data_IF_425370531201
#
_entry.id   IF_425370531201
#
_cell.length_a   1.000
_cell.length_b   1.000
_cell.length_c   1.000
_cell.angle_alpha   90.00
_cell.angle_beta   90.00
_cell.angle_gamma   90.00
#
_symmetry.space_group_name_H-M   'P 1'
#
loop_
_entity.id
_entity.type
_entity.pdbx_description
1 polymer ?
#
# COMPACT_ATOMS: atom_id res chain seq x y z
N UNK A 1 -20.55 12.58 48.58
CA UNK A 1 -19.95 13.80 48.20
C UNK A 1 -18.53 13.63 47.27
N UNK A 2 -18.80 14.48 46.33
CA UNK A 2 -17.84 14.57 45.65
C UNK A 2 -16.29 14.75 46.32
N UNK A 3 -15.48 14.25 47.13
CA UNK A 3 -14.65 15.03 47.76
C UNK A 3 -13.04 15.86 46.34
N UNK A 4 -12.33 16.75 47.07
CA UNK A 4 -11.09 17.10 46.07
C UNK A 4 -10.39 15.75 45.90
N UNK A 5 -9.72 15.23 46.54
CA UNK A 5 -8.82 13.89 46.44
C UNK A 5 -9.66 13.17 45.92
N UNK A 6 -11.14 13.14 45.86
CA UNK A 6 -11.64 12.35 44.58
C UNK A 6 -11.63 12.64 43.22
N UNK A 7 -11.78 13.99 43.07
CA UNK A 7 -11.77 14.70 41.50
C UNK A 7 -9.92 14.79 40.92
N UNK A 8 -9.43 14.93 41.65
CA UNK A 8 -7.71 14.36 41.66
C UNK A 8 -7.34 13.35 41.30
N UNK A 9 -7.76 12.36 41.96
CA UNK A 9 -7.46 10.86 41.06
C UNK A 9 -8.28 10.29 40.37
N UNK A 10 -9.14 11.08 40.04
CA UNK A 10 -9.85 10.88 38.38
C UNK A 10 -9.28 11.76 37.42
N UNK A 11 -8.52 13.05 37.33
CA UNK A 11 -8.39 13.60 36.25
C UNK A 11 -6.95 12.98 36.12
N UNK A 12 -6.16 12.75 37.04
CA UNK A 12 -4.94 11.92 37.07
C UNK A 12 -4.93 10.51 35.96
N UNK A 13 -6.04 9.94 36.66
CA UNK A 13 -6.75 8.74 35.56
C UNK A 13 -6.70 9.04 34.54
N UNK A 14 -7.51 9.86 34.11
CA UNK A 14 -7.57 10.22 32.90
C UNK A 14 -6.72 10.99 32.06
N UNK A 15 -5.47 11.46 32.34
CA UNK A 15 -4.65 12.17 32.43
C UNK A 15 -3.26 10.80 31.73
N UNK A 16 -3.39 9.71 32.87
CA UNK A 16 -2.29 8.69 32.37
C UNK A 16 -2.78 7.75 31.55
N UNK A 17 -4.17 7.67 31.18
CA UNK A 17 -4.95 6.67 30.40
C UNK A 17 -4.68 7.44 28.93
N UNK A 18 -4.88 8.78 29.14
CA UNK A 18 -4.64 9.46 27.24
C UNK A 18 -3.38 9.40 27.07
N UNK A 19 -2.38 9.42 28.02
CA UNK A 19 -0.91 9.26 27.90
C UNK A 19 -0.60 8.04 27.44
N UNK A 20 -1.14 7.06 28.32
CA UNK A 20 -0.44 5.58 27.85
C UNK A 20 -1.27 5.09 26.14
N UNK A 21 -2.57 5.50 25.94
CA UNK A 21 -3.34 5.53 24.57
C UNK A 21 -2.51 6.13 23.55
N UNK A 22 -2.02 7.56 24.04
CA UNK A 22 -0.96 8.40 22.97
C UNK A 22 0.38 7.22 22.96
N UNK A 23 1.11 7.42 23.45
CA UNK A 23 2.07 6.10 23.34
C UNK A 23 1.94 4.85 22.67
N UNK A 24 0.51 4.44 22.71
CA UNK A 24 0.46 2.88 22.11
C UNK A 24 0.32 3.76 20.55
N UNK A 25 -0.59 4.86 20.47
CA UNK A 25 -0.61 5.07 19.47
C UNK A 25 0.26 5.49 18.18
N UNK A 26 1.35 6.40 19.29
CA UNK A 26 2.19 6.93 18.24
C UNK A 26 3.63 6.38 18.20
N UNK A 27 4.05 5.37 18.95
CA UNK A 27 5.05 4.67 18.90
C UNK A 27 4.58 2.90 19.06
N UNK A 28 4.12 2.52 20.00
CA UNK A 28 4.14 0.75 20.00
C UNK A 28 3.44 0.56 18.89
N UNK A 29 2.28 0.89 18.37
CA UNK A 29 1.29 0.04 17.30
C UNK A 29 2.29 0.26 15.82
N UNK A 30 2.16 1.99 15.46
CA UNK A 30 2.99 2.04 14.26
C UNK A 30 4.86 1.22 14.15
N UNK A 31 5.70 1.71 15.00
CA UNK A 31 6.91 1.34 15.21
C UNK A 31 6.84 0.34 15.54
N UNK A 32 6.53 -1.11 16.44
CA UNK A 32 6.80 -1.91 16.86
C UNK A 32 5.83 -3.34 16.48
N UNK A 33 4.43 -2.78 15.98
CA UNK A 33 3.52 -4.14 15.63
C UNK A 33 4.08 -4.24 14.13
N UNK A 34 3.67 -5.94 13.41
CA UNK A 34 3.30 -5.96 12.34
C UNK A 34 2.23 -7.49 12.40
N UNK A 35 1.28 -7.27 11.60
CA UNK A 35 0.53 -8.33 11.28
C UNK A 35 0.58 -8.85 9.98
N UNK A 36 -0.12 -10.05 9.85
CA UNK A 36 -0.12 -10.51 8.56
C UNK A 36 -1.92 -10.95 8.32
N UNK A 37 -1.99 -10.36 7.20
CA UNK A 37 -3.46 -10.07 7.16
C UNK A 37 -3.74 -10.67 5.92
N UNK A 38 -4.72 -12.05 6.08
CA UNK A 38 -4.93 -12.89 4.91
C UNK A 38 -6.33 -12.87 4.54
N UNK A 39 -6.29 -12.71 3.06
CA UNK A 39 -7.93 -13.52 2.24
C UNK A 39 -7.79 -14.39 1.39
N UNK A 40 -8.85 -15.39 1.67
CA UNK A 40 -8.78 -16.46 0.24
C UNK A 40 -10.18 -16.33 -0.38
N UNK A 41 -9.84 -15.98 -1.93
CA UNK A 41 -10.83 -16.18 -2.54
C UNK A 41 -10.75 -16.16 -4.08
N UNK A 42 -12.03 -17.11 -4.94
CA UNK A 42 -12.12 -16.95 -6.20
C UNK A 42 -12.76 -15.73 -6.90
N UNK A 43 -11.79 -14.69 -7.74
CA UNK A 43 -12.21 -13.37 -8.06
C UNK A 43 -13.77 -13.68 -9.19
N UNK A 44 -14.42 -12.86 -9.77
CA UNK A 44 -14.62 -13.34 -11.29
C UNK A 44 -13.57 -13.49 -12.66
N UNK A 45 -14.08 -14.12 -13.47
CA UNK A 45 -13.28 -14.39 -14.81
C UNK A 45 -11.47 -15.47 -14.28
N UNK A 46 -11.92 -15.54 -13.14
CA UNK A 46 -10.47 -16.32 -12.41
C UNK A 46 -10.88 -17.81 -13.27
N UNK A 47 -9.52 -18.43 -13.68
CA UNK A 47 -8.88 -19.51 -14.67
C UNK A 47 -9.41 -20.71 -13.50
N UNK A 48 -10.17 -21.87 -13.75
CA UNK A 48 -10.38 -22.82 -12.94
C UNK A 48 -9.30 -23.63 -12.19
N UNK A 49 -8.88 -24.24 -11.11
CA UNK A 49 -7.43 -24.32 -11.07
C UNK A 49 -6.21 -24.04 -11.01
N UNK A 50 -5.85 -22.29 -11.33
CA UNK A 50 -4.69 -21.49 -11.27
C UNK A 50 -4.47 -20.81 -9.36
N UNK A 51 -3.76 -21.72 -9.16
CA UNK A 51 -3.25 -21.53 -7.65
C UNK A 51 -2.67 -20.17 -7.56
N UNK A 52 -3.00 -18.95 -6.99
CA UNK A 52 -1.73 -17.93 -6.83
C UNK A 52 -1.85 -17.39 -5.48
N UNK A 53 -0.73 -17.46 -4.90
CA UNK A 53 -0.35 -16.70 -3.94
C UNK A 53 0.21 -15.38 -3.88
N UNK A 54 -0.54 -13.96 -3.22
CA UNK A 54 -0.14 -12.73 -3.53
C UNK A 54 0.36 -12.69 -2.29
N UNK A 55 2.29 -11.85 -2.38
CA UNK A 55 1.84 -10.86 -1.26
C UNK A 55 2.16 -9.48 -1.23
N UNK A 56 1.64 -8.51 -0.87
CA UNK A 56 1.38 -7.29 -0.76
C UNK A 56 2.36 -6.52 0.50
N UNK A 57 3.23 -5.77 -0.45
CA UNK A 57 3.99 -5.04 0.13
C UNK A 57 3.80 -3.36 -0.24
N UNK A 58 2.60 -2.80 1.11
CA UNK A 58 2.20 -1.26 0.83
C UNK A 58 2.90 -0.46 1.62
N UNK A 59 3.02 0.57 1.10
CA UNK A 59 3.19 2.04 1.76
C UNK A 59 4.27 2.20 2.85
N UNK A 60 5.32 1.28 2.77
CA UNK A 60 6.39 1.39 3.42
C UNK A 60 6.98 3.09 4.35
N UNK A 61 6.82 4.12 3.40
CA UNK A 61 7.11 5.40 4.03
C UNK A 61 8.09 5.24 4.99
N UNK A 62 9.67 4.83 4.59
CA UNK A 62 10.55 4.72 5.14
C UNK A 62 11.07 6.16 6.23
N UNK A 63 11.14 6.04 6.96
CA UNK A 63 11.85 7.28 7.84
C UNK A 63 11.86 6.97 9.36
N UNK A 64 13.12 7.05 9.83
CA UNK A 64 13.44 7.24 11.14
C UNK A 64 12.34 8.25 12.47
N UNK A 65 11.94 7.28 13.34
CA UNK A 65 12.91 6.22 13.82
C UNK A 65 11.22 4.86 13.90
N UNK A 66 10.17 5.73 13.09
CA UNK A 66 9.16 4.39 12.76
C UNK A 66 9.37 3.40 11.79
N UNK A 67 10.13 3.91 10.87
CA UNK A 67 10.40 2.97 10.05
C UNK A 67 11.66 2.62 9.14
N UNK A 68 12.51 2.29 9.87
CA UNK A 68 14.17 2.71 9.69
C UNK A 68 14.78 1.12 8.41
N UNK A 69 15.41 1.01 7.99
CA UNK A 69 15.53 0.36 6.92
C UNK A 69 15.84 -1.22 7.40
N UNK A 70 16.60 -0.95 8.54
CA UNK A 70 16.47 -2.15 9.27
C UNK A 70 15.21 -2.91 9.55
N UNK A 71 14.11 -2.49 9.98
CA UNK A 71 12.53 -2.88 10.05
C UNK A 71 12.10 -3.20 8.11
N UNK A 72 12.43 -2.42 7.35
CA UNK A 72 12.10 -2.86 6.24
C UNK A 72 12.70 -4.42 5.68
N UNK A 73 14.37 -4.14 6.04
CA UNK A 73 15.12 -5.88 6.06
C UNK A 73 14.25 -6.92 6.89
N UNK A 74 13.44 -6.07 7.81
CA UNK A 74 12.66 -7.59 8.77
C UNK A 74 11.19 -8.34 8.31
N UNK A 75 10.91 -6.57 7.74
CA UNK A 75 9.21 -6.97 6.89
C UNK A 75 9.96 -7.77 5.78
N UNK A 76 11.01 -7.78 4.75
CA UNK A 76 11.16 -8.54 3.68
C UNK A 76 11.52 -10.35 4.10
N UNK A 77 12.28 -10.46 4.71
CA UNK A 77 12.21 -11.75 5.23
C UNK A 77 10.92 -12.57 5.76
N UNK A 78 10.13 -11.36 6.97
CA UNK A 78 9.23 -11.86 6.73
C UNK A 78 7.90 -12.35 5.88
N UNK A 79 7.93 -11.27 4.88
CA UNK A 79 7.07 -11.38 3.44
C UNK A 79 7.81 -12.24 3.09
N UNK A 80 9.44 -12.61 2.78
CA UNK A 80 9.76 -14.41 1.91
C UNK A 80 9.34 -15.43 3.00
N UNK A 81 9.10 -15.58 4.09
CA UNK A 81 8.58 -16.89 4.95
C UNK A 81 6.89 -16.82 4.46
N UNK A 82 6.33 -15.96 4.21
CA UNK A 82 5.18 -16.31 3.80
C UNK A 82 5.12 -17.34 2.42
N UNK A 83 6.00 -17.44 1.49
CA UNK A 83 5.95 -18.23 0.46
C UNK A 83 5.16 -17.77 -0.71
N UNK A 84 5.10 -16.53 -1.11
CA UNK A 84 4.37 -15.63 -2.22
C UNK A 84 5.19 -16.15 -3.70
N UNK A 85 3.37 -16.83 -4.65
CA UNK A 85 4.39 -17.11 -5.60
C UNK A 85 4.60 -15.55 -6.70
N UNK A 86 4.15 -14.17 -5.67
CA UNK A 86 4.21 -12.93 -6.58
C UNK A 86 4.05 -12.30 -5.56
N UNK A 87 5.22 -11.05 -5.38
CA UNK A 87 5.48 -10.14 -4.26
C UNK A 87 4.89 -8.71 -5.15
N UNK A 88 4.21 -7.97 -4.39
CA UNK A 88 3.78 -6.76 -5.21
C UNK A 88 4.04 -5.50 -4.66
N UNK A 89 4.45 -4.74 -5.01
CA UNK A 89 4.98 -3.28 -4.28
C UNK A 89 4.23 -2.45 -4.62
N UNK A 90 3.52 -1.75 -3.46
CA UNK A 90 1.89 -0.77 -4.05
C UNK A 90 2.27 0.49 -3.94
N UNK A 91 3.40 0.87 -4.33
CA UNK A 91 4.14 2.64 -4.03
C UNK A 91 4.65 3.27 -2.45
N UNK A 92 4.64 4.30 -2.59
CA UNK A 92 5.00 4.77 -1.53
C UNK A 92 6.18 4.70 -0.32
N UNK A 93 7.19 4.49 -1.58
CA UNK A 93 8.55 4.25 -0.49
C UNK A 93 9.29 5.49 0.14
N UNK A 94 8.83 6.84 -0.75
CA UNK A 94 9.41 8.13 0.26
C UNK A 94 8.57 8.14 1.58
N UNK A 95 9.90 8.69 2.32
CA UNK A 95 9.01 9.17 3.89
C UNK A 95 7.24 9.84 3.58
N UNK A 96 6.53 9.11 4.45
CA UNK A 96 5.16 9.83 4.19
C UNK A 96 4.99 10.71 4.98
N UNK A 97 5.82 11.50 6.05
CA UNK A 97 5.59 12.36 6.70
C UNK A 97 6.80 13.22 7.10
N UNK A 98 6.58 14.33 7.77
CA UNK A 98 7.82 15.28 8.75
C UNK A 98 7.85 15.07 9.28
N UNK A 99 7.40 14.25 10.44
CA UNK A 99 7.44 14.22 12.21
C UNK A 99 8.56 13.06 12.23
N UNK A 100 9.73 13.48 11.43
CA UNK A 100 10.81 12.11 11.08
C UNK A 100 12.19 12.98 11.60
N UNK A 101 12.88 11.50 12.60
CA UNK A 101 14.57 11.88 13.12
C UNK A 101 15.34 12.08 12.03
N UNK A 102 15.19 11.37 10.55
CA UNK A 102 16.39 10.90 9.52
C UNK A 102 15.39 10.10 8.16
N UNK A 103 15.97 10.51 7.52
CA UNK A 103 15.48 10.11 5.92
C UNK A 103 16.46 8.48 5.64
N UNK A 104 15.34 7.84 5.59
CA UNK A 104 15.81 6.80 4.26
C UNK A 104 15.83 6.69 2.97
N UNK A 105 17.06 6.86 2.63
CA UNK A 105 17.02 7.13 0.42
C UNK A 105 15.98 6.00 -0.31
N UNK A 106 16.01 6.11 -0.86
CA UNK A 106 14.56 5.48 -1.92
C UNK A 106 15.78 4.82 -2.73
N UNK A 107 16.68 4.48 -3.56
CA UNK A 107 17.45 3.77 -3.38
C UNK A 107 18.16 2.83 -2.23
N UNK A 108 18.45 3.15 -1.20
CA UNK A 108 18.37 2.27 -0.13
C UNK A 108 17.23 1.37 0.23
N UNK A 109 15.72 1.94 -0.05
CA UNK A 109 14.74 0.90 -0.48
C UNK A 109 14.69 0.34 -1.34
N UNK A 110 14.85 0.72 -1.79
CA UNK A 110 14.43 -0.23 -3.22
C UNK A 110 16.04 -1.47 -3.10
N UNK A 111 17.07 -1.33 -2.96
CA UNK A 111 18.35 -2.05 -2.85
C UNK A 111 17.81 -3.47 -1.80
N UNK A 112 17.41 -3.19 -0.77
CA UNK A 112 16.66 -3.24 0.49
C UNK A 112 15.75 -4.48 -0.68
N UNK A 113 14.70 -4.38 -0.96
CA UNK A 113 13.79 -4.71 -1.51
C UNK A 113 14.15 -6.04 -2.76
N UNK A 114 14.94 -5.59 -3.42
CA UNK A 114 16.08 -6.94 -4.13
C UNK A 114 16.23 -8.31 -3.49
N UNK A 115 16.08 -8.38 -2.23
CA UNK A 115 16.07 -9.35 -1.65
C UNK A 115 14.81 -10.26 -1.12
N UNK A 116 13.56 -9.82 -2.11
CA UNK A 116 12.35 -10.15 -1.83
C UNK A 116 12.27 -11.13 -2.87
N UNK A 117 12.17 -12.66 -2.25
CA UNK A 117 12.32 -13.80 -3.32
C UNK A 117 10.28 -14.35 -3.25
N UNK A 118 10.56 -14.53 -4.99
CA UNK A 118 9.22 -14.36 -5.34
C UNK A 118 9.13 -15.33 -6.54
N UNK A 119 8.94 -16.41 -6.91
CA UNK A 119 9.17 -17.26 -8.15
C UNK A 119 8.28 -16.62 -9.47
N UNK A 120 7.43 -15.83 -9.84
CA UNK A 120 6.79 -15.36 -10.33
C UNK A 120 7.54 -14.13 -10.39
N UNK A 121 8.24 -13.53 -10.14
CA UNK A 121 8.70 -12.32 -9.55
C UNK A 121 8.21 -11.33 -8.24
N UNK A 122 8.99 -10.21 -8.60
CA UNK A 122 8.67 -8.86 -7.70
C UNK A 122 8.16 -7.95 -8.32
N UNK A 123 7.34 -6.86 -8.44
CA UNK A 123 6.58 -5.66 -8.94
C UNK A 123 6.41 -4.77 -8.91
N UNK A 124 6.52 -3.41 -9.25
CA UNK A 124 6.04 -2.22 -8.67
C UNK A 124 5.13 -0.96 -9.25
N UNK A 125 4.60 -0.83 -8.43
CA UNK A 125 3.94 0.79 -8.79
C UNK A 125 4.19 1.95 -8.00
N UNK A 126 3.91 3.19 -8.53
CA UNK A 126 4.15 4.25 -8.07
C UNK A 126 3.29 4.82 -7.03
N UNK A 127 3.36 4.81 -5.79
CA UNK A 127 2.57 5.81 -4.97
C UNK A 127 2.77 7.70 -5.17
N UNK A 128 2.02 8.14 -4.82
CA UNK A 128 1.83 9.39 -5.38
C UNK A 128 2.96 10.25 -4.09
N UNK A 129 3.55 9.44 -3.25
CA UNK A 129 4.31 10.02 -2.69
C UNK A 129 5.71 9.73 -3.22
N UNK A 130 5.83 8.97 -4.10
CA UNK A 130 7.28 8.97 -4.55
C UNK A 130 6.84 10.00 -6.47
N UNK A 131 5.86 10.09 -6.62
CA UNK A 131 6.06 11.72 -7.12
C UNK A 131 6.67 12.86 -6.96
N UNK A 132 5.86 13.26 -5.50
CA UNK A 132 5.90 14.52 -4.86
C UNK A 132 7.34 14.67 -4.45
N UNK A 133 8.45 13.66 -3.75
CA UNK A 133 9.49 13.73 -3.37
C UNK A 133 10.57 14.17 -4.80
N UNK A 134 9.91 13.92 -5.74
CA UNK A 134 11.02 13.92 -7.09
C UNK A 134 10.30 14.90 -7.44
N UNK A 135 11.26 16.27 -7.10
CA UNK A 135 11.11 17.55 -7.84
C UNK A 135 11.34 17.88 -9.36
N UNK A 136 12.42 17.02 -9.69
CA UNK A 136 12.29 16.96 -11.24
C UNK A 136 11.09 16.48 -11.86
N UNK A 137 10.50 15.24 -11.44
CA UNK A 137 9.64 14.81 -11.83
C UNK A 137 8.49 15.71 -11.92
N UNK A 138 7.98 16.33 -10.64
CA UNK A 138 7.34 17.62 -10.61
C UNK A 138 7.08 18.50 -11.31
N UNK A 139 8.70 18.92 -11.71
CA UNK A 139 8.60 20.31 -12.59
C UNK A 139 8.59 19.45 -14.02
N UNK A 140 8.94 18.59 -14.21
CA UNK A 140 8.59 18.17 -15.92
C UNK A 140 6.99 18.04 -15.86
N UNK A 141 6.67 17.30 -14.82
CA UNK A 141 5.36 16.76 -15.38
C UNK A 141 5.17 15.17 -15.70
N UNK A 142 6.43 14.49 -15.69
CA UNK A 142 6.71 13.39 -16.51
C UNK A 142 7.59 12.46 -15.32
N UNK A 143 7.26 10.98 -16.08
CA UNK A 143 8.76 10.21 -15.38
C UNK A 143 9.92 9.82 -15.86
N UNK A 144 10.32 8.66 -15.83
CA UNK A 144 10.14 7.91 -14.46
C UNK A 144 10.56 8.99 -13.33
N UNK A 145 9.96 8.34 -12.52
CA UNK A 145 10.60 8.92 -10.68
C UNK A 145 11.83 8.42 -10.00
N UNK A 146 12.31 8.90 -9.09
CA UNK A 146 13.59 8.34 -8.56
C UNK A 146 12.89 6.65 -7.74
N UNK A 147 12.19 6.93 -7.56
CA UNK A 147 11.58 5.48 -7.10
C UNK A 147 11.61 4.38 -8.30
N UNK A 148 11.15 4.78 -9.34
CA UNK A 148 11.34 3.68 -10.53
C UNK A 148 12.43 3.23 -11.33
N UNK A 149 13.52 4.39 -10.94
CA UNK A 149 14.72 4.07 -11.50
C UNK A 149 15.19 3.42 -10.52
N UNK A 150 15.14 3.55 -9.16
CA UNK A 150 15.90 2.80 -7.88
C UNK A 150 15.54 1.44 -8.30
N UNK A 151 14.01 0.48 -8.48
CA UNK A 151 13.65 0.03 -8.83
C UNK A 151 14.11 -1.19 -9.82
N UNK A 152 14.23 -0.14 -11.10
CA UNK A 152 15.14 -0.72 -11.85
C UNK A 152 16.19 -1.18 -11.86
N UNK A 153 17.04 -0.14 -11.68
CA UNK A 153 18.41 -0.61 -10.95
C UNK A 153 18.79 -1.66 -9.99
N UNK A 154 17.57 -1.69 -9.11
CA UNK A 154 17.76 -3.71 -8.65
C UNK A 154 16.77 -4.46 -9.07
N UNK A 155 16.21 -4.55 -10.35
CA UNK A 155 15.88 -5.50 -11.09
C UNK A 155 14.59 -5.69 -10.93
N UNK A 156 13.81 -4.96 -10.11
CA UNK A 156 12.11 -5.05 -10.10
C UNK A 156 11.80 -3.98 -10.97
N UNK A 157 10.65 -4.89 -12.07
CA UNK A 157 10.09 -3.71 -12.76
C UNK A 157 8.75 -3.09 -12.24
N UNK A 158 8.70 -1.36 -12.57
CA UNK A 158 7.60 -0.76 -12.10
C UNK A 158 6.42 -0.77 -13.33
N UNK A 159 5.33 -1.12 -12.81
CA UNK A 159 4.20 -1.22 -13.70
C UNK A 159 3.43 -0.23 -14.29
N UNK A 160 4.02 1.16 -14.39
CA UNK A 160 3.85 2.58 -14.67
C UNK A 160 2.95 2.53 -15.75
N UNK A 161 1.42 2.40 -16.33
CA UNK A 161 0.52 2.12 -17.35
C UNK A 161 1.00 1.00 -18.24
N UNK A 162 1.49 -0.08 -17.53
CA UNK A 162 1.19 -0.88 -18.60
C UNK A 162 1.04 -2.69 -17.90
N UNK A 163 1.12 -3.44 -18.98
CA UNK A 163 0.83 -5.04 -18.29
C UNK A 163 2.26 -5.45 -18.73
N UNK A 164 2.32 -6.63 -18.31
CA UNK A 164 2.75 -8.05 -18.48
C UNK A 164 2.10 -9.36 -18.85
N UNK A 165 2.17 -10.29 -18.94
CA UNK A 165 1.70 -11.49 -19.28
C UNK A 165 2.97 -12.41 -18.23
N UNK A 166 2.31 -13.37 -17.67
CA UNK A 166 2.54 -14.34 -16.68
C UNK A 166 1.94 -15.96 -16.56
N UNK A 167 3.00 -16.41 -16.31
CA UNK A 167 2.18 -17.94 -16.20
C UNK A 167 2.85 -18.72 -14.96
N UNK A 168 1.91 -19.49 -14.29
CA UNK A 168 2.15 -20.40 -13.49
C UNK A 168 1.57 -22.11 -13.61
N UNK A 169 2.18 -23.22 -13.35
CA UNK A 169 1.60 -24.18 -14.28
C UNK A 169 0.77 -24.36 -15.51
N UNK A 170 1.58 -23.91 -16.44
CA UNK A 170 0.77 -23.25 -17.63
C UNK A 170 -0.40 -22.39 -17.70
N UNK A 171 -0.97 -21.86 -16.77
CA UNK A 171 -2.00 -21.19 -16.87
C UNK A 171 -1.77 -19.59 -16.91
N UNK A 172 -2.17 -19.09 -18.11
CA UNK A 172 -1.32 -17.75 -18.07
C UNK A 172 -3.00 -16.87 -17.36
N UNK A 173 -2.02 -15.81 -16.90
CA UNK A 173 -2.55 -14.76 -16.74
C UNK A 173 -1.67 -13.47 -17.16
N UNK A 174 -2.55 -11.86 -16.31
CA UNK A 174 -1.99 -10.82 -16.58
C UNK A 174 -2.02 -10.12 -15.31
N UNK A 175 -0.70 -9.36 -15.23
CA UNK A 175 0.00 -8.10 -14.33
C UNK A 175 -0.51 -7.04 -14.74
N UNK A 176 -1.02 -5.95 -14.45
CA UNK A 176 -1.10 -4.98 -14.81
C UNK A 176 -0.85 -3.68 -13.47
N UNK A 177 -0.36 -2.41 -13.91
CA UNK A 177 -0.68 -1.39 -12.90
C UNK A 177 -0.93 -0.43 -13.68
N UNK A 178 -1.37 0.63 -13.14
CA UNK A 178 -1.29 2.11 -13.12
C UNK A 178 -0.27 3.10 -12.54
N UNK A 179 -0.08 3.84 -12.71
CA UNK A 179 0.86 5.14 -11.98
C UNK A 179 -0.25 5.95 -11.31
N UNK A 180 0.16 6.82 -10.26
CA UNK A 180 -0.57 7.47 -9.40
C UNK A 180 -1.29 8.25 -10.15
N UNK A 181 -2.88 8.43 -9.70
CA UNK A 181 -3.76 9.25 -9.59
C UNK A 181 -3.54 10.74 -9.22
N UNK A 182 -2.89 10.71 -8.10
CA UNK A 182 -1.93 12.21 -7.54
C UNK A 182 -0.96 12.73 -7.85
N UNK A 183 -0.44 12.00 -9.05
CA UNK A 183 1.01 12.34 -9.35
C UNK A 183 1.59 13.51 -9.11
N UNK A 184 0.68 14.53 -9.85
CA UNK A 184 1.54 16.18 -9.82
C UNK A 184 0.61 17.08 -9.00
N UNK A 185 1.53 18.00 -8.04
CA UNK A 185 1.10 18.78 -7.37
C UNK A 185 0.20 20.09 -7.75
N UNK A 186 -0.58 20.69 -8.13
CA UNK A 186 -1.34 21.83 -8.28
C UNK A 186 -1.24 22.71 -7.57
N UNK A 187 -1.66 22.28 -6.43
CA UNK A 187 -1.89 23.34 -5.40
C UNK A 187 -3.34 23.50 -4.90
N UNK A 188 -3.32 23.87 -3.59
CA UNK A 188 -4.80 23.73 -2.87
C UNK A 188 -5.40 22.83 -2.98
N UNK A 189 -5.01 21.67 -3.09
CA UNK A 189 -5.87 19.90 -2.69
C UNK A 189 -5.60 19.60 -3.86
N UNK A 190 -5.30 20.09 -5.74
CA UNK A 190 -5.82 19.60 -6.52
C UNK A 190 -4.48 18.58 -6.77
N UNK A 191 -4.25 17.50 -7.72
CA UNK A 191 -3.22 17.13 -8.30
C UNK A 191 -3.50 16.56 -9.58
N UNK A 192 -3.05 16.27 -10.85
CA UNK A 192 -2.70 16.06 -12.39
C UNK A 192 -2.55 14.40 -11.94
N UNK A 193 -3.21 13.59 -12.43
CA UNK A 193 -3.00 11.96 -12.84
C UNK A 193 -2.18 11.74 -13.99
N UNK A 194 -1.60 10.71 -13.73
CA UNK A 194 -0.53 10.07 -14.45
C UNK A 194 -1.01 8.34 -14.34
N UNK A 195 -2.47 8.30 -14.18
CA UNK A 195 -3.10 6.97 -13.98
C UNK A 195 -3.39 6.93 -15.70
N UNK A 196 -3.27 5.52 -16.54
CA UNK A 196 -3.88 5.82 -17.63
C UNK A 196 -4.34 4.42 -17.45
N UNK A 197 -5.50 3.91 -17.63
CA UNK A 197 -5.97 2.40 -17.75
C UNK A 197 -5.88 1.94 -18.73
N UNK A 198 -6.35 2.48 -19.76
CA UNK A 198 -6.45 2.20 -20.86
C UNK A 198 -4.71 1.74 -21.68
N UNK A 199 -3.75 2.71 -21.32
CA UNK A 199 -2.60 1.74 -21.37
C UNK A 199 -2.15 1.12 -20.80
N UNK A 200 -2.53 0.98 -19.57
CA UNK A 200 -2.02 -0.04 -18.63
C UNK A 200 -2.88 -1.53 -18.90
N UNK A 201 -3.68 -1.36 -19.87
CA UNK A 201 -4.55 -2.73 -20.56
C UNK A 201 -4.36 -2.88 -21.67
N UNK A 202 -3.70 -2.05 -22.32
CA UNK A 202 -3.95 -2.40 -24.05
C UNK A 202 -2.79 -3.40 -24.17
N UNK A 203 -1.87 -4.02 -23.36
CA UNK A 203 -1.59 -5.81 -23.94
C UNK A 203 -2.25 -6.61 -23.52
N UNK A 204 -3.70 -6.71 -22.61
CA UNK A 204 -3.99 -7.59 -22.42
C UNK A 204 -5.31 -7.82 -23.65
N UNK A 205 -4.57 -8.92 -24.88
CA UNK A 205 -5.32 -9.31 -25.56
C UNK A 205 -6.17 -10.81 -25.93
N UNK A 206 -6.29 -11.45 -24.71
CA UNK A 206 -6.76 -12.81 -24.67
C UNK A 206 -7.81 -12.62 -23.02
N UNK A 207 -7.99 -13.82 -22.88
CA UNK A 207 -9.47 -13.90 -21.46
C UNK A 207 -8.69 -14.10 -20.25
N UNK A 208 -7.53 -14.51 -20.53
CA UNK A 208 -6.83 -14.84 -19.32
C UNK A 208 -6.68 -13.83 -17.99
N UNK A 209 -6.69 -14.35 -16.76
CA UNK A 209 -7.28 -13.25 -15.59
C UNK A 209 -6.43 -11.89 -15.16
N UNK A 210 -6.81 -11.01 -15.04
CA UNK A 210 -6.03 -10.03 -14.96
C UNK A 210 -6.15 -9.34 -12.92
N UNK A 211 -4.74 -9.11 -13.24
CA UNK A 211 -4.52 -8.55 -11.62
C UNK A 211 -3.91 -7.23 -11.71
N UNK A 212 -5.10 -6.06 -11.20
CA UNK A 212 -4.58 -5.13 -11.37
C UNK A 212 -4.22 -3.95 -10.49
N UNK A 213 -2.82 -3.72 -10.63
CA UNK A 213 -1.89 -2.82 -9.24
C UNK A 213 -2.58 -1.47 -9.50
N UNK A 214 -3.10 -0.60 -8.16
CA UNK A 214 -3.39 0.63 -8.13
C UNK A 214 -2.91 1.24 -6.91
N UNK A 215 -2.16 2.68 -7.15
CA UNK A 215 -1.84 2.72 -5.37
C UNK A 215 -3.25 2.99 -4.94
N UNK A 216 -3.88 4.50 -5.72
CA UNK A 216 -5.10 4.84 -4.72
C UNK A 216 -6.11 3.68 -5.61
N UNK A 217 -6.94 3.42 -4.57
CA UNK A 217 -7.93 2.75 -4.11
C UNK A 217 -9.16 3.43 -5.45
N UNK A 218 -9.31 4.86 -5.55
CA UNK A 218 -10.26 5.64 -5.86
C UNK A 218 -10.36 5.01 -7.37
N UNK A 219 -9.21 4.66 -8.05
CA UNK A 219 -9.21 4.27 -9.37
C UNK A 219 -9.90 3.02 -10.20
N UNK A 220 -10.32 2.36 -8.30
CA UNK A 220 -11.32 1.28 -8.91
C UNK A 220 -12.27 1.21 -9.60
N UNK A 221 -13.23 2.76 -9.43
CA UNK A 221 -14.42 3.28 -9.44
C UNK A 221 -14.78 3.11 -11.45
N UNK A 222 -12.93 3.22 -11.80
CA UNK A 222 -12.98 3.49 -13.81
C UNK A 222 -12.04 2.22 -13.48
N UNK A 223 -12.14 1.09 -13.34
CA UNK A 223 -11.78 -0.19 -13.08
C UNK A 223 -12.46 -0.93 -14.30
N UNK A 224 -12.06 -1.57 -15.35
CA UNK A 224 -12.91 -2.54 -16.22
C UNK A 224 -13.36 -3.63 -15.77
N UNK A 225 -14.68 -4.13 -15.82
CA UNK A 225 -14.93 -5.85 -15.15
C UNK A 225 -14.61 -6.80 -15.79
N UNK A 226 -13.33 -6.13 -16.86
CA UNK A 226 -12.20 -7.32 -17.53
C UNK A 226 -11.31 -7.45 -16.20
N UNK A 227 -10.59 -7.20 -15.30
CA UNK A 227 -10.18 -6.87 -14.28
C UNK A 227 -10.60 -7.94 -13.13
N UNK A 228 -9.96 -8.85 -13.06
CA UNK A 228 -10.49 -9.96 -12.04
C UNK A 228 -10.24 -9.42 -10.53
N UNK A 229 -9.19 -8.88 -10.34
CA UNK A 229 -8.42 -8.12 -8.78
C UNK A 229 -8.18 -6.63 -8.97
N UNK A 230 -8.40 -6.51 -8.53
CA UNK A 230 -7.45 -5.07 -8.26
C UNK A 230 -6.90 -4.99 -6.66
N UNK A 231 -5.94 -4.71 -6.54
CA UNK A 231 -5.05 -4.35 -5.45
C UNK A 231 -4.96 -3.06 -5.38
N UNK A 232 -4.68 -2.06 -3.66
CA UNK A 232 -4.23 -0.61 -3.51
C UNK A 232 -3.58 -0.84 -2.38
N UNK A 233 -3.12 0.44 -1.64
CA UNK A 233 -2.51 0.69 -1.25
C UNK A 233 -2.69 2.42 -0.83
N UNK A 234 -2.20 3.27 -0.45
CA UNK A 234 -2.58 4.19 -0.63
C UNK A 234 -3.24 4.85 1.16
N UNK A 235 -4.52 4.68 1.61
CA UNK A 235 -5.11 4.84 2.62
C UNK A 235 -4.89 4.64 3.89
N UNK A 236 -3.95 3.82 4.03
CA UNK A 236 -3.26 3.21 5.78
C UNK A 236 -4.68 2.38 6.06
N UNK A 237 -5.23 2.39 5.56
CA UNK A 237 -7.05 1.68 6.71
C UNK A 237 -7.45 2.91 7.36
N UNK A 238 -6.61 4.51 6.94
CA UNK A 238 -7.16 5.56 8.13
C UNK A 238 -6.32 5.98 8.98
N UNK A 239 -5.21 5.41 9.18
CA UNK A 239 -4.65 4.85 10.70
C UNK A 239 -5.32 5.09 11.73
N UNK A 240 -6.18 5.66 11.69
CA UNK A 240 -7.40 5.39 13.24
C UNK A 240 -8.39 4.85 12.80
N UNK A 241 -8.57 3.38 13.25
CA UNK A 241 -10.10 2.98 12.68
C UNK A 241 -10.26 2.07 14.11
N UNK A 242 -11.47 2.54 15.03
CA UNK A 242 -12.14 2.06 15.48
C UNK A 242 -13.38 1.33 14.78
N UNK A 243 -13.70 -0.16 15.87
CA UNK A 243 -14.99 -0.47 14.48
C UNK A 243 -15.10 -0.41 13.36
N UNK A 244 -14.14 -0.42 12.86
CA UNK A 244 -14.63 -0.73 11.43
C UNK A 244 -14.97 0.72 10.81
N UNK A 245 -14.62 1.76 11.68
CA UNK A 245 -14.96 3.17 10.64
C UNK A 245 -13.75 4.11 11.13
N UNK A 246 -13.23 4.39 10.25
CA UNK A 246 -12.10 5.78 10.43
C UNK A 246 -12.51 7.47 9.91
N UNK A 247 -11.93 8.12 10.65
CA UNK A 247 -12.73 9.49 10.99
C UNK A 247 -11.91 10.20 9.58
N UNK A 248 -10.62 9.96 8.94
CA UNK A 248 -10.30 10.47 8.47
C UNK A 248 -9.36 9.44 7.01
N UNK A 249 -9.60 9.46 5.92
CA UNK A 249 -9.54 8.22 4.82
C UNK A 249 -8.74 10.32 3.63
N UNK A 250 -7.92 8.97 3.03
CA UNK A 250 -7.28 9.79 1.70
C UNK A 250 -8.01 9.48 0.62
N UNK A 251 -9.59 9.13 0.48
CA UNK A 251 -10.31 9.03 -0.11
C UNK A 251 -11.53 9.94 -0.31
N UNK A 252 -11.67 10.02 -2.07
CA UNK A 252 -12.95 10.69 -2.28
C UNK A 252 -14.00 9.34 -1.85
N UNK A 253 -14.05 8.55 -2.07
CA UNK A 253 -15.19 7.86 -1.42
C UNK A 253 -15.32 7.35 0.46
N UNK A 254 -14.05 7.66 0.85
CA UNK A 254 -14.04 7.82 2.18
C UNK A 254 -14.04 6.27 2.75
N UNK A 255 -14.65 5.61 3.53
CA UNK A 255 -14.52 4.40 4.32
C UNK A 255 -14.80 3.27 3.41
N UNK A 256 -15.65 3.84 2.37
CA UNK A 256 -16.20 2.63 1.61
C UNK A 256 -14.92 2.04 0.54
N UNK A 257 -13.78 2.92 0.19
CA UNK A 257 -12.47 2.26 -0.13
C UNK A 257 -10.92 2.43 0.76
N UNK A 258 -11.92 2.52 1.92
CA UNK A 258 -10.51 2.48 2.71
C UNK A 258 -9.63 1.52 3.41
N UNK A 259 -10.10 0.16 3.50
CA UNK A 259 -9.51 -0.90 3.97
C UNK A 259 -10.14 -2.30 3.78
N UNK A 260 -9.83 -3.52 3.09
CA UNK A 260 -10.14 -4.98 3.17
C UNK A 260 -10.29 -5.17 1.75
N UNK A 261 -10.60 -6.34 2.07
CA UNK A 261 -11.73 -6.51 0.81
C UNK A 261 -13.11 -6.27 0.56
N UNK A 262 -13.09 -5.40 -0.85
CA UNK A 262 -14.71 -4.64 -1.00
C UNK A 262 -15.21 -5.29 -2.75
N UNK A 263 -15.82 -5.94 -2.82
CA UNK A 263 -16.59 -6.32 -3.58
C UNK A 263 -17.70 -5.28 -4.14
N UNK A 264 -17.74 -4.83 -5.21
CA UNK A 264 -19.11 -3.39 -6.03
C UNK A 264 -19.16 -4.35 -7.28
N UNK A 265 -19.89 -4.49 -7.64
CA UNK A 265 -20.69 -4.78 -9.29
C UNK A 265 -19.70 -6.04 -9.61
N UNK A 266 -19.89 -7.04 -9.09
CA UNK A 266 -19.17 -8.17 -9.29
C UNK A 266 -17.38 -7.68 -9.33
N UNK A 267 -16.83 -6.81 -9.18
CA UNK A 267 -15.73 -6.10 -9.34
C UNK A 267 -14.94 -6.63 -7.71
N UNK A 268 -13.61 -7.22 -7.99
CA UNK A 268 -13.00 -7.07 -6.57
C UNK A 268 -11.48 -6.27 -6.41
N UNK A 269 -11.75 -5.42 -5.07
CA UNK A 269 -10.89 -4.52 -4.52
C UNK A 269 -10.13 -5.05 -3.48
N UNK A 270 -8.62 -5.41 -3.24
CA UNK A 270 -8.44 -5.32 -2.03
C UNK A 270 -7.27 -4.00 -1.51
N UNK A 271 -7.90 -3.31 -0.66
CA UNK A 271 -7.07 -2.39 -0.06
C UNK A 271 -6.80 -2.89 1.26
N UNK A 272 -4.86 -2.54 0.97
CA UNK A 272 -3.86 -3.03 2.06
C UNK A 272 -4.08 -1.81 3.30
N UNK A 273 -3.71 -2.50 4.53
CA UNK A 273 -3.43 -0.89 5.73
C UNK A 273 -2.26 -0.65 5.70
N UNK A 274 -1.35 -0.96 4.85
CA UNK A 274 -0.14 -0.38 4.28
C UNK A 274 1.03 -0.36 5.67
N UNK A 275 2.47 -0.07 5.30
CA UNK A 275 3.46 -0.95 6.44
C UNK A 275 3.88 0.35 7.39
N UNK A 276 3.93 1.57 6.69
CA UNK A 276 4.18 2.85 7.02
C UNK A 276 3.36 3.99 7.72
N UNK A 277 3.44 5.02 7.69
CA UNK A 277 2.60 5.98 8.13
C UNK A 277 2.95 7.54 7.34
N UNK A 278 1.63 7.90 6.95
CA UNK A 278 1.50 9.10 5.95
C UNK A 278 1.02 10.33 7.20
N UNK A 279 1.33 11.81 6.79
CA UNK A 279 0.61 12.92 7.38
C UNK A 279 1.30 12.99 8.74
N UNK A 280 1.03 11.54 10.04
CA UNK A 280 0.97 11.74 11.09
C UNK A 280 1.84 10.37 11.15
N UNK A 281 2.72 9.73 12.16
CA UNK A 281 3.68 8.95 12.55
C UNK A 281 2.25 7.95 13.68
N UNK A 282 1.16 7.89 13.61
CA UNK A 282 0.48 7.82 14.20
C UNK A 282 -0.59 6.10 13.91
N UNK A 283 -0.75 5.43 14.40
CA UNK A 283 -1.42 4.55 13.88
C UNK A 283 -2.60 4.00 15.30
N UNK A 284 -3.58 3.44 15.04
CA UNK A 284 -4.45 3.30 15.96
C UNK A 284 -5.79 1.80 15.74
N UNK A 285 -5.33 0.66 15.74
CA UNK A 285 -7.05 0.28 15.76
C UNK A 285 -6.49 -0.47 13.75
N UNK A 286 -5.67 -0.10 13.31
CA UNK A 286 -5.00 -0.26 12.21
C UNK A 286 -3.05 -0.79 12.33
N UNK A 287 -2.67 -1.73 12.97
CA UNK A 287 -1.11 -1.79 13.02
C UNK A 287 -0.29 -2.12 11.33
N UNK A 288 0.73 -2.30 11.54
CA UNK A 288 1.63 -2.32 9.84
C UNK A 288 1.00 -3.82 9.92
N UNK A 289 0.73 -3.79 8.16
CA UNK A 289 0.38 -5.34 7.74
C UNK A 289 1.37 -5.70 6.26
N UNK A 290 1.82 -7.08 6.43
CA UNK A 290 2.19 -7.42 5.06
C UNK A 290 -0.04 -8.24 4.71
N UNK A 291 0.11 -7.72 3.12
CA UNK A 291 -1.05 -8.45 3.23
C UNK A 291 -1.47 -9.74 2.03
N UNK A 292 -2.16 -10.63 2.25
CA UNK A 292 -1.52 -11.83 1.83
C UNK A 292 -3.09 -12.42 1.02
N UNK A 293 -3.11 -12.80 -0.31
CA UNK A 293 -4.22 -13.32 -1.35
C UNK A 293 -4.11 -14.39 -1.83
N UNK A 294 -4.59 -15.30 -1.32
CA UNK A 294 -4.85 -16.61 -2.24
C UNK A 294 -5.91 -16.78 -3.38
N UNK A 295 -5.53 -16.90 -4.38
CA UNK A 295 -6.55 -17.09 -5.18
C UNK A 295 -6.37 -18.25 -6.07
N UNK A 296 -7.80 -18.58 -5.74
CA UNK A 296 -8.26 -20.08 -7.03
C UNK A 296 -9.34 -20.81 -6.24
#
# INVERSE_FOLDING_TARGET
MITRRGVLKFIGGVMATGAALGAYAFVIEPGFLLRTKHYAFAPPRWTPGLKLRLVLLADPHLAEPHMPLSRWQKIIATANDLGGDLTLLLGDYAAGHSWRTGSVPVAATAKAAAAIEAPLGVYSINGNHDWWDDRNAQRKGDGPVLAERAMADNGILTLANRAIRLTKDGQAFWLSGTDSMAAIVKGRGRFESRADINAALAAVTDDAPVIHMAHEPDLFMHIPERVSLTVSGHTHGGQLRLFGYSPVVPSAYGNRLAYGHIVEDGRNLVVSGGLGCSILPVRFGVPPEITVIDLG
#
